data_IF_241775545906
#
_entry.id   IF_241775545906
#
_cell.length_a   1.000
_cell.length_b   1.000
_cell.length_c   1.000
_cell.angle_alpha   90.00
_cell.angle_beta   90.00
_cell.angle_gamma   90.00
#
_symmetry.space_group_name_H-M   'P 1'
#
loop_
_entity.id
_entity.type
_entity.pdbx_description
1 polymer ?
#
# COMPACT_ATOMS: atom_id res chain seq x y z
N UNK A 1 -0.15 -19.93 20.92
CA UNK A 1 -0.19 -19.19 20.27
C UNK A 1 0.98 -17.81 20.52
N UNK A 2 1.77 -18.06 20.87
CA UNK A 2 2.66 -16.63 21.63
C UNK A 2 3.47 -16.16 20.66
N UNK A 3 3.15 -15.94 19.27
CA UNK A 3 3.70 -15.50 18.21
C UNK A 3 3.06 -14.42 17.24
N UNK A 4 1.59 -13.88 17.98
CA UNK A 4 1.18 -12.65 17.43
C UNK A 4 1.31 -11.81 18.66
N UNK A 5 2.07 -10.79 18.07
CA UNK A 5 2.40 -9.63 18.90
C UNK A 5 1.16 -8.56 18.18
N UNK A 6 0.48 -8.20 19.15
CA UNK A 6 -0.89 -7.16 19.00
C UNK A 6 -0.36 -6.19 18.81
N UNK A 7 -0.26 -5.73 17.11
CA UNK A 7 0.22 -4.21 16.21
C UNK A 7 -0.65 -3.38 16.08
N UNK A 8 -0.65 -2.25 16.61
CA UNK A 8 -1.01 -0.81 16.34
C UNK A 8 -0.59 -0.43 14.68
N UNK A 9 -1.32 -0.71 13.68
CA UNK A 9 -1.55 0.11 12.57
C UNK A 9 -2.09 1.36 12.64
N UNK A 10 -0.94 2.66 12.19
CA UNK A 10 -1.43 3.47 11.90
C UNK A 10 -1.21 3.69 10.35
N UNK A 11 -2.04 4.58 9.94
CA UNK A 11 -2.52 4.80 8.64
C UNK A 11 -2.11 6.36 8.00
N UNK A 12 -0.19 6.09 8.05
CA UNK A 12 0.18 7.77 7.81
C UNK A 12 0.11 8.34 6.23
N UNK A 13 -0.33 8.05 5.30
CA UNK A 13 -0.56 8.60 4.22
C UNK A 13 -1.41 7.60 3.09
N UNK A 14 -1.61 8.08 2.09
CA UNK A 14 -2.77 7.64 0.97
C UNK A 14 -2.07 8.52 -0.26
N UNK A 15 -1.53 7.69 -1.15
CA UNK A 15 -1.06 7.98 -2.37
C UNK A 15 -2.50 7.49 -3.87
N UNK A 16 -2.20 8.41 -4.63
CA UNK A 16 -2.22 8.09 -6.36
C UNK A 16 -1.89 9.01 -7.12
N UNK A 17 -0.86 7.93 -7.91
CA UNK A 17 0.22 8.33 -8.50
C UNK A 17 1.15 7.80 -9.05
N UNK A 18 1.70 8.25 -10.35
CA UNK A 18 2.41 7.52 -11.26
C UNK A 18 4.13 7.14 -10.84
N UNK A 19 4.65 5.85 -11.24
CA UNK A 19 5.44 5.33 -10.98
C UNK A 19 6.71 4.00 -12.09
N UNK A 20 7.63 4.87 -12.54
CA UNK A 20 8.05 4.41 -13.67
C UNK A 20 8.89 2.85 -13.59
N UNK A 21 8.68 2.81 -11.99
CA UNK A 21 9.42 1.57 -11.86
C UNK A 21 8.42 0.43 -11.55
N UNK A 22 7.36 0.70 -11.36
CA UNK A 22 6.39 0.12 -11.20
C UNK A 22 5.58 -0.43 -12.29
N UNK A 23 5.85 0.77 -13.00
CA UNK A 23 5.03 0.31 -14.95
C UNK A 23 5.91 -0.63 -15.23
N UNK A 24 7.18 -0.02 -15.18
CA UNK A 24 8.13 -1.34 -15.47
C UNK A 24 7.50 -2.83 -14.80
N UNK A 25 7.44 -2.95 -13.49
CA UNK A 25 7.65 -4.06 -12.98
C UNK A 25 6.33 -4.63 -13.50
N UNK A 26 5.00 -4.48 -13.87
CA UNK A 26 3.72 -4.82 -13.78
C UNK A 26 3.78 -4.90 -15.31
N UNK A 27 4.18 -4.53 -16.09
CA UNK A 27 4.23 -3.76 -17.45
C UNK A 27 2.83 -3.23 -18.03
N UNK A 28 2.43 -2.19 -17.01
CA UNK A 28 1.73 -1.31 -17.11
C UNK A 28 1.60 0.37 -17.64
N UNK A 29 1.08 1.24 -18.21
CA UNK A 29 1.28 2.13 -18.28
C UNK A 29 0.13 3.37 -17.26
N UNK A 30 -0.27 2.92 -15.99
CA UNK A 30 -1.29 3.07 -15.66
C UNK A 30 -0.94 3.72 -14.17
N UNK A 31 -1.63 4.55 -13.26
CA UNK A 31 -0.84 5.26 -11.77
C UNK A 31 -1.33 4.37 -10.97
N UNK A 32 -1.05 4.44 -9.97
CA UNK A 32 -1.26 3.44 -8.62
C UNK A 32 -1.99 4.03 -7.39
N UNK A 33 -2.32 3.26 -6.71
CA UNK A 33 -2.89 3.56 -5.68
C UNK A 33 -1.69 2.91 -4.18
N UNK A 34 -1.40 3.66 -3.81
CA UNK A 34 -0.02 3.43 -2.47
C UNK A 34 -1.10 3.86 -1.49
N UNK A 35 -0.26 3.24 -0.19
CA UNK A 35 -0.43 3.76 1.28
C UNK A 35 0.81 3.44 1.87
N UNK A 36 0.99 4.31 3.40
CA UNK A 36 2.06 3.90 3.85
C UNK A 36 1.54 3.32 5.80
N UNK A 37 2.25 2.78 6.63
CA UNK A 37 2.09 2.63 7.88
C UNK A 37 2.97 2.98 8.52
N UNK A 38 2.68 2.83 9.95
CA UNK A 38 3.85 2.89 10.41
C UNK A 38 2.97 1.89 11.99
N UNK A 39 3.81 0.71 11.70
CA UNK A 39 3.70 -0.13 12.84
C UNK A 39 4.11 0.03 14.34
N UNK A 40 3.20 0.03 15.20
CA UNK A 40 3.34 0.23 16.37
C UNK A 40 4.10 -0.80 17.61
N UNK A 41 4.77 -1.04 18.67
CA UNK A 41 5.16 -2.09 19.53
C UNK A 41 5.16 -1.26 20.50
N UNK A 42 4.58 -1.48 21.86
CA UNK A 42 5.26 -1.01 23.16
C UNK A 42 5.00 0.36 23.10
N UNK A 43 4.62 1.15 22.30
CA UNK A 43 4.59 2.90 22.13
C UNK A 43 5.54 3.44 21.29
N UNK A 44 6.07 2.31 20.91
CA UNK A 44 7.60 2.56 19.86
C UNK A 44 7.53 2.81 18.20
N UNK A 45 7.68 3.11 17.36
CA UNK A 45 7.32 2.55 16.24
C UNK A 45 8.21 1.24 15.55
N UNK A 46 8.02 0.40 14.83
CA UNK A 46 8.27 -1.20 14.56
C UNK A 46 8.93 -0.92 13.15
N UNK A 47 7.66 -0.57 12.28
CA UNK A 47 8.44 -0.76 10.89
C UNK A 47 7.36 0.17 10.51
N UNK A 48 8.20 0.50 9.65
CA UNK A 48 7.53 1.22 8.16
C UNK A 48 7.12 0.65 6.93
N UNK A 49 5.84 0.36 6.64
CA UNK A 49 5.77 -0.47 5.48
C UNK A 49 5.01 0.52 4.73
N UNK A 50 5.38 0.37 3.13
CA UNK A 50 5.09 0.78 1.97
C UNK A 50 4.66 0.23 0.86
N UNK A 51 3.07 0.31 0.65
CA UNK A 51 2.78 -0.71 -0.57
C UNK A 51 1.80 -0.35 -1.31
N UNK A 52 1.32 -0.97 -2.39
CA UNK A 52 1.06 -0.71 -3.73
C UNK A 52 0.05 -1.62 -3.81
N UNK A 53 -1.33 -0.83 -4.37
CA UNK A 53 -2.30 -2.34 -4.52
C UNK A 53 -2.25 -2.81 -5.88
N UNK A 54 -2.08 -3.79 -6.12
CA UNK A 54 -2.07 -4.53 -7.30
C UNK A 54 -2.72 -4.16 -8.55
N UNK A 55 -2.20 -3.54 -9.59
CA UNK A 55 -3.12 -3.12 -10.89
C UNK A 55 -4.31 -4.08 -11.10
N UNK A 56 -3.86 -5.36 -11.26
CA UNK A 56 -4.42 -6.64 -11.59
C UNK A 56 -6.41 -6.22 -10.44
N UNK A 57 -6.36 -5.73 -9.79
CA UNK A 57 -7.92 -5.39 -8.97
C UNK A 57 -9.01 -4.77 -9.59
N UNK A 58 -8.03 -4.27 -10.89
CA UNK A 58 -8.91 -3.54 -11.20
C UNK A 58 -10.65 -4.28 -12.28
N UNK A 59 -9.66 -5.39 -12.19
CA UNK A 59 -10.59 -6.53 -12.91
C UNK A 59 -11.45 -6.25 -12.34
N UNK A 60 -11.71 -6.65 -11.16
CA UNK A 60 -13.01 -7.44 -10.15
C UNK A 60 -13.63 -5.73 -9.51
N UNK A 61 -12.68 -4.78 -8.92
CA UNK A 61 -13.17 -3.29 -8.27
C UNK A 61 -14.32 -2.38 -9.63
N UNK A 62 -13.64 -2.47 -10.43
CA UNK A 62 -13.75 -1.53 -11.61
C UNK A 62 -12.67 -0.65 -11.79
N UNK A 63 -13.18 0.58 -12.53
CA UNK A 63 -11.62 1.46 -12.85
C UNK A 63 -11.41 2.08 -11.58
N UNK A 64 -10.37 2.11 -10.96
CA UNK A 64 -9.77 2.98 -9.73
C UNK A 64 -9.57 4.50 -9.49
N UNK A 65 -9.73 4.89 -10.90
CA UNK A 65 -9.04 6.32 -11.34
C UNK A 65 -9.98 7.10 -10.56
N UNK A 66 -10.01 8.68 -10.12
CA UNK A 66 -10.70 9.66 -9.76
C UNK A 66 -11.24 10.03 -11.32
N UNK A 67 -12.41 10.36 -11.36
CA UNK A 67 -13.80 10.63 -12.35
C UNK A 67 -13.02 12.58 -13.01
#
# INVERSE_FOLDING_TARGET
ARLRTELYRDVQGIYYGDSAALQSAFDISESFWGRHYLFWHHGQPLTLIYEVFSPYLTKYLGPMALP
#
